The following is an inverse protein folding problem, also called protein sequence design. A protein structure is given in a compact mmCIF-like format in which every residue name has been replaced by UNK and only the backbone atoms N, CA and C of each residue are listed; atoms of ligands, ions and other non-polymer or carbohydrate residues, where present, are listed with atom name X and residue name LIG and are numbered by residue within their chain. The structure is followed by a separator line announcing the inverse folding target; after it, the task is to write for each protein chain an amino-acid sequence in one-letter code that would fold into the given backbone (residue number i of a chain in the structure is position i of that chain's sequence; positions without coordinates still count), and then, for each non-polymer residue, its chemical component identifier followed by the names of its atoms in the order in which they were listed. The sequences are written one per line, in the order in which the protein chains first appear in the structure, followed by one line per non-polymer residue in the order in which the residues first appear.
data_IF_405714402248
#
_entry.id   IF_405714402248
#
_cell.length_a   1.000
_cell.length_b   1.000
_cell.length_c   1.000
_cell.angle_alpha   90.00
_cell.angle_beta   90.00
_cell.angle_gamma   90.00
#
_symmetry.space_group_name_H-M   'P 1'
#
loop_
_entity.id
_entity.type
_entity.pdbx_description
1 polymer ?
#
# COMPACT_ATOMS: atom_id res chain seq x y z
N UNK A 1 55.77 -32.40 19.41
CA UNK A 1 54.36 -32.25 19.85
C UNK A 1 53.42 -31.80 19.36
N UNK A 2 53.16 -31.57 17.63
CA UNK A 2 52.12 -30.55 16.80
C UNK A 2 51.62 -31.51 16.18
N UNK A 3 51.99 -32.83 16.04
CA UNK A 3 51.30 -33.89 14.83
C UNK A 3 49.99 -34.26 15.39
N UNK A 4 49.59 -34.45 16.88
CA UNK A 4 48.42 -35.42 16.97
C UNK A 4 47.72 -34.31 16.99
N UNK A 5 47.70 -32.82 17.23
CA UNK A 5 46.66 -32.19 17.52
C UNK A 5 45.32 -32.07 16.16
N UNK A 6 46.42 -32.19 14.68
CA UNK A 6 45.46 -32.03 13.97
C UNK A 6 44.71 -33.23 13.25
N UNK A 7 45.00 -34.13 13.42
CA UNK A 7 44.13 -35.26 13.58
C UNK A 7 42.60 -35.57 14.33
N UNK A 8 42.71 -34.95 15.12
CA UNK A 8 41.80 -35.33 16.78
C UNK A 8 40.98 -33.93 16.18
N UNK A 9 41.24 -32.96 15.61
CA UNK A 9 40.18 -31.84 14.96
C UNK A 9 39.51 -32.04 13.74
N UNK A 10 40.15 -32.82 12.86
CA UNK A 10 39.24 -33.39 12.01
C UNK A 10 38.11 -34.53 12.05
N UNK A 11 38.09 -35.49 13.30
CA UNK A 11 37.49 -36.05 13.86
C UNK A 11 36.31 -35.86 14.63
N UNK A 12 36.67 -34.24 15.29
CA UNK A 12 35.31 -33.60 15.78
C UNK A 12 34.41 -32.91 14.85
N UNK A 13 35.13 -32.47 13.94
CA UNK A 13 34.45 -31.99 12.43
C UNK A 13 33.28 -32.64 11.65
N UNK A 14 33.74 -33.76 11.50
CA UNK A 14 33.21 -35.04 10.71
C UNK A 14 31.73 -35.10 11.73
N UNK A 15 31.74 -35.15 12.82
CA UNK A 15 30.44 -35.66 13.79
C UNK A 15 30.06 -35.06 14.08
N UNK A 16 30.07 -33.01 13.57
CA UNK A 16 29.02 -32.20 13.47
C UNK A 16 27.88 -31.98 12.25
N UNK A 17 28.22 -32.83 11.07
CA UNK A 17 27.83 -33.07 9.81
C UNK A 17 26.32 -34.23 9.72
N UNK A 18 25.32 -34.10 10.83
CA UNK A 18 24.55 -35.10 10.97
C UNK A 18 23.32 -35.83 12.08
N UNK A 19 22.58 -34.43 12.22
CA UNK A 19 21.66 -34.66 13.51
C UNK A 19 20.68 -33.42 12.88
N UNK A 20 20.03 -33.24 12.28
CA UNK A 20 18.56 -33.16 11.97
C UNK A 20 17.78 -34.11 12.16
N UNK A 21 16.93 -33.97 13.18
CA UNK A 21 16.13 -35.49 14.14
C UNK A 21 14.57 -34.72 13.64
N UNK A 22 13.88 -35.05 12.07
CA UNK A 22 12.68 -35.57 11.78
C UNK A 22 11.78 -36.74 12.16
N UNK A 23 11.42 -37.26 13.53
CA UNK A 23 10.65 -38.34 13.29
C UNK A 23 10.07 -39.07 12.24
N UNK A 24 10.02 -38.44 11.15
CA UNK A 24 8.91 -38.90 10.19
C UNK A 24 9.73 -38.19 8.48
N UNK A 25 10.36 -38.96 7.81
CA UNK A 25 10.90 -39.04 6.67
C UNK A 25 9.80 -37.90 5.38
N UNK A 26 8.63 -38.70 5.71
CA UNK A 26 8.15 -37.40 4.95
C UNK A 26 7.53 -35.88 5.29
N UNK A 27 7.62 -35.81 6.91
CA UNK A 27 7.73 -34.57 7.18
C UNK A 27 8.56 -33.71 6.73
N UNK A 28 10.11 -33.75 6.39
CA UNK A 28 11.13 -33.66 5.96
C UNK A 28 11.12 -33.10 4.57
N UNK A 29 10.30 -33.81 3.78
CA UNK A 29 10.21 -33.54 2.39
C UNK A 29 9.53 -32.90 2.45
N UNK A 30 8.29 -32.98 3.01
CA UNK A 30 6.94 -31.37 3.27
C UNK A 30 7.71 -29.85 3.57
N UNK A 31 8.78 -30.20 4.55
CA UNK A 31 9.28 -28.75 4.98
C UNK A 31 10.33 -28.51 3.79
N UNK A 32 10.95 -29.58 2.86
CA UNK A 32 11.71 -28.65 2.03
C UNK A 32 11.02 -28.25 1.38
N UNK A 33 9.70 -28.79 0.45
CA UNK A 33 8.79 -28.66 -0.72
C UNK A 33 8.05 -27.22 0.25
N UNK A 34 7.82 -26.59 1.49
CA UNK A 34 7.78 -25.78 1.81
C UNK A 34 8.69 -24.41 1.27
N UNK A 35 7.38 -23.51 0.53
CA UNK A 35 8.41 -22.48 -0.33
C UNK A 35 8.97 -21.46 1.10
N UNK A 36 9.89 -21.28 1.45
CA UNK A 36 10.45 -20.10 2.24
C UNK A 36 10.11 -18.74 1.59
N UNK A 37 9.03 -18.05 2.89
CA UNK A 37 8.12 -16.90 2.17
C UNK A 37 9.34 -15.81 2.37
N UNK A 38 9.78 -15.61 1.37
CA UNK A 38 11.00 -14.14 0.96
C UNK A 38 11.11 -13.07 2.55
N UNK A 39 11.59 -13.41 2.62
CA UNK A 39 11.77 -12.48 3.82
C UNK A 39 10.86 -11.22 3.33
N UNK A 40 10.19 -10.53 4.19
CA UNK A 40 9.30 -9.48 3.04
C UNK A 40 10.14 -7.77 3.94
N UNK A 41 11.81 -7.83 3.79
CA UNK A 41 12.48 -7.03 3.26
C UNK A 41 12.44 -6.54 2.00
N UNK A 42 12.04 -5.54 1.75
CA UNK A 42 11.87 -4.43 0.87
C UNK A 42 13.45 -4.57 -0.11
N UNK A 43 13.46 -4.59 -1.58
CA UNK A 43 14.93 -4.30 -1.90
C UNK A 43 15.29 -2.90 -1.93
N UNK A 44 16.49 -3.08 -1.60
CA UNK A 44 17.03 -1.51 -1.67
C UNK A 44 16.56 -0.93 -2.59
N UNK A 45 16.95 -0.99 -4.44
CA UNK A 45 16.85 0.00 -5.33
C UNK A 45 15.42 -0.75 -6.26
N UNK A 46 13.79 -1.01 -5.61
CA UNK A 46 13.02 -1.12 -6.46
C UNK A 46 13.44 -0.85 -8.12
N UNK A 47 13.41 -1.67 -8.87
CA UNK A 47 13.16 -1.17 -10.53
C UNK A 47 11.73 -1.16 -10.83
N UNK A 48 11.14 -2.01 -10.29
CA UNK A 48 9.11 -2.26 -10.73
C UNK A 48 8.73 -0.59 -10.22
N UNK A 49 7.50 -0.12 -10.92
CA UNK A 49 6.94 1.36 -10.35
C UNK A 49 6.39 0.35 -8.85
N UNK A 50 5.74 -0.59 -8.97
CA UNK A 50 5.08 -1.11 -7.79
C UNK A 50 5.50 -1.46 -6.51
N UNK A 51 6.77 -1.65 -6.67
CA UNK A 51 7.71 -1.61 -5.84
C UNK A 51 8.36 -0.38 -5.06
N UNK A 52 8.63 0.36 -6.10
CA UNK A 52 8.56 2.13 -5.44
C UNK A 52 7.67 2.17 -4.38
N UNK A 53 6.28 2.47 -5.33
CA UNK A 53 4.89 2.67 -4.43
C UNK A 53 5.24 2.09 -3.37
N UNK A 54 4.83 0.48 -3.05
CA UNK A 54 5.70 -0.10 -1.63
C UNK A 54 6.47 0.08 -1.20
N UNK A 55 7.58 0.47 -1.17
CA UNK A 55 9.02 1.40 -0.53
C UNK A 55 8.96 2.80 -0.37
N UNK A 56 7.58 3.23 -0.69
CA UNK A 56 7.20 5.14 -0.23
C UNK A 56 6.87 5.17 1.30
N UNK A 57 7.23 5.96 2.10
CA UNK A 57 7.08 6.25 3.32
C UNK A 57 5.50 6.95 3.63
N UNK A 58 4.57 6.31 2.58
CA UNK A 58 2.83 6.94 2.94
C UNK A 58 2.36 7.12 4.20
N UNK A 59 3.05 6.31 5.10
CA UNK A 59 2.32 6.52 6.64
C UNK A 59 2.72 8.06 7.24
N UNK A 60 4.24 8.68 6.94
CA UNK A 60 4.63 9.20 7.10
C UNK A 60 4.22 10.46 6.92
N UNK A 61 4.09 10.53 5.11
CA UNK A 61 3.05 12.01 4.73
C UNK A 61 1.71 12.54 5.19
N UNK A 62 1.37 11.30 5.51
CA UNK A 62 -0.13 11.03 5.73
C UNK A 62 -0.24 11.90 7.38
N UNK A 63 0.46 11.39 8.42
CA UNK A 63 0.39 11.56 9.73
C UNK A 63 1.07 12.49 9.67
N UNK A 64 2.20 13.47 9.12
CA UNK A 64 2.62 14.57 9.18
C UNK A 64 2.03 15.85 8.64
N UNK A 65 1.66 15.72 7.30
CA UNK A 65 1.16 16.80 6.19
C UNK A 65 -0.09 16.97 7.06
N UNK A 66 -0.41 18.39 7.40
CA UNK A 66 -1.27 18.92 7.60
C UNK A 66 -2.60 18.99 6.63
N UNK A 67 -2.17 19.32 5.50
CA UNK A 67 -2.46 19.63 4.48
C UNK A 67 -3.93 18.87 4.36
N UNK A 68 -3.70 16.98 4.50
CA UNK A 68 -4.67 15.82 4.10
C UNK A 68 -5.90 16.16 5.41
N UNK A 69 -5.21 16.61 6.74
CA UNK A 69 -6.54 16.50 7.60
C UNK A 69 -7.26 17.50 7.69
N UNK A 70 -6.62 18.73 7.32
CA UNK A 70 -7.61 19.63 6.77
C UNK A 70 -8.75 19.88 5.53
N UNK A 71 -7.97 19.49 4.66
CA UNK A 71 -8.57 18.86 3.07
C UNK A 71 -9.78 18.66 3.36
N UNK A 72 -9.42 16.85 4.27
CA UNK A 72 -10.63 15.71 4.33
C UNK A 72 -11.65 16.85 5.02
N UNK A 73 -11.31 17.46 6.32
CA UNK A 73 -12.48 18.41 7.02
C UNK A 73 -13.09 19.08 6.43
N UNK A 74 -12.13 20.28 5.02
CA UNK A 74 -12.68 21.17 4.68
C UNK A 74 -13.62 20.79 3.62
N UNK A 75 -13.47 20.03 2.69
CA UNK A 75 -14.26 18.90 1.84
C UNK A 75 -15.79 18.33 2.70
N UNK A 76 -15.63 17.88 4.05
CA UNK A 76 -16.45 17.31 4.43
C UNK A 76 -17.39 18.19 4.89
N UNK A 77 -17.08 19.76 5.54
CA UNK A 77 -17.93 20.13 5.77
C UNK A 77 -18.23 21.42 4.45
N UNK A 78 -17.77 21.36 3.98
CA UNK A 78 -18.15 22.09 2.37
C UNK A 78 -19.21 21.50 1.75
N UNK A 79 -18.92 19.90 1.66
CA UNK A 79 -19.84 19.60 0.74
C UNK A 79 -21.29 19.54 0.86
N UNK A 80 -21.83 19.50 2.19
CA UNK A 80 -23.46 19.77 2.60
C UNK A 80 -23.89 21.08 2.29
N UNK A 81 -22.74 22.38 2.24
CA UNK A 81 -23.05 23.31 2.23
C UNK A 81 -23.19 23.21 0.83
N UNK A 82 -22.43 22.85 -0.30
CA UNK A 82 -22.69 23.20 -1.44
C UNK A 82 -24.19 22.19 -1.75
N UNK A 83 -24.20 20.99 -1.73
CA UNK A 83 -25.22 20.40 -1.85
C UNK A 83 -26.45 21.08 -1.21
N UNK A 84 -26.68 22.18 -0.30
CA UNK A 84 -27.83 22.79 0.04
C UNK A 84 -28.31 23.70 -1.13
N UNK A 85 -26.64 24.58 -1.08
CA UNK A 85 -26.86 25.67 -2.57
C UNK A 85 -27.22 25.02 -3.99
N UNK A 86 -26.74 23.86 -4.49
CA UNK A 86 -26.84 23.35 -5.61
C UNK A 86 -28.52 23.07 -5.43
N UNK A 87 -29.79 22.69 -4.28
CA UNK A 87 -30.52 22.01 -4.42
C UNK A 87 -31.32 23.50 -4.52
N UNK A 88 -31.06 24.53 -3.84
CA UNK A 88 -31.66 26.08 -4.33
C UNK A 88 -31.07 26.56 -5.36
N UNK A 89 -30.45 26.29 -6.13
CA UNK A 89 -30.26 27.04 -7.18
C UNK A 89 -30.81 26.01 -8.57
N UNK A 90 -30.78 24.59 -8.41
CA UNK A 90 -31.42 23.94 -9.29
C UNK A 90 -33.50 23.36 -9.24
N UNK A 91 -34.00 24.43 -8.41
CA UNK A 91 -35.32 24.42 -7.78
C UNK A 91 -35.92 24.40 -8.99
N UNK A 92 -36.91 23.66 -9.93
CA UNK A 92 -37.99 24.29 -10.53
C UNK A 92 -37.96 25.48 -11.09
N UNK A 93 -37.92 26.09 -10.07
CA UNK A 93 -38.54 27.32 -10.15
C UNK A 93 -37.40 28.24 -10.95
N UNK A 94 -36.70 28.10 -10.32
CA UNK A 94 -34.79 28.98 -10.67
C UNK A 94 -34.69 28.39 -12.49
N UNK A 95 -35.12 27.03 -12.80
CA UNK A 95 -34.86 26.38 -14.06
C UNK A 95 -35.54 27.44 -14.90
N UNK A 96 -36.89 27.51 -14.92
CA UNK A 96 -37.63 27.87 -15.32
C UNK A 96 -37.51 29.29 -15.55
N UNK A 97 -37.13 30.06 -14.65
CA UNK A 97 -36.65 31.83 -14.92
C UNK A 97 -35.38 31.34 -15.63
N UNK A 98 -34.23 30.55 -15.69
CA UNK A 98 -33.42 30.99 -16.40
C UNK A 98 -33.20 30.18 -18.07
N UNK A 99 -34.17 29.41 -18.41
CA UNK A 99 -34.78 28.86 -19.40
C UNK A 99 -35.49 29.94 -20.16
N UNK A 100 -36.44 30.85 -19.38
CA UNK A 100 -37.28 32.11 -19.87
C UNK A 100 -36.10 33.33 -20.45
N UNK A 101 -35.00 33.51 -19.40
CA UNK A 101 -34.17 34.90 -19.84
C UNK A 101 -33.45 33.71 -20.90
N UNK A 102 -32.22 32.73 -21.24
CA UNK A 102 -32.22 32.05 -21.95
C UNK A 102 -32.87 31.99 -23.51
N UNK A 103 -34.01 32.08 -23.30
CA UNK A 103 -35.20 31.94 -24.61
C UNK A 103 -35.34 33.93 -25.13
N UNK A 104 -35.07 34.11 -24.44
CA UNK A 104 -35.15 36.44 -24.47
C UNK A 104 -34.09 36.28 -25.38
N UNK A 105 -33.14 35.95 -24.04
CA UNK A 105 -31.95 36.26 -25.11
C UNK A 105 -31.56 35.75 -26.34
N UNK A 106 -31.91 34.49 -26.56
CA UNK A 106 -31.40 33.57 -27.74
C UNK A 106 -32.63 34.88 -29.08
N UNK A 107 -33.87 35.05 -28.38
CA UNK A 107 -34.39 35.50 -28.87
C UNK A 107 -33.92 37.18 -29.58
N UNK A 108 -33.37 37.96 -28.86
CA UNK A 108 -32.64 39.09 -29.58
C UNK A 108 -31.24 38.86 -30.10
N UNK A 109 -30.57 37.59 -29.96
CA UNK A 109 -29.52 37.47 -30.67
C UNK A 109 -29.79 36.61 -31.75
N UNK A 110 -31.10 36.81 -32.69
CA UNK A 110 -31.28 36.65 -33.90
C UNK A 110 -32.04 37.86 -34.85
#
# INVERSE_FOLDING_TARGET
MLHNYTLSRKMSDIKAEGKSSSANPLEDLVNRLKPDRMSGRAMKYPYTFSAKLAAFPYQMYIKHVWLFRYYAAGLLISAPIFYKIQKMSCSPENVAKFEAKRLAEQAEHH
#
